data_IF_880081159059
#
_entry.id   IF_880081159059
#
_cell.length_a   1.000
_cell.length_b   1.000
_cell.length_c   1.000
_cell.angle_alpha   90.00
_cell.angle_beta   90.00
_cell.angle_gamma   90.00
#
_symmetry.space_group_name_H-M   'P 1'
#
loop_
_entity.id
_entity.type
_entity.pdbx_description
1 polymer ?
#
# COMPACT_ATOMS: atom_id res chain seq x y z
N UNK A 1 23.69 -23.97 33.71
CA UNK A 1 22.88 -22.84 33.91
C UNK A 1 23.82 -22.22 33.10
N UNK A 2 24.70 -22.01 32.59
CA UNK A 2 24.87 -20.22 32.18
C UNK A 2 24.45 -20.93 30.24
N UNK A 3 24.73 -21.82 29.96
CA UNK A 3 24.41 -22.05 28.55
C UNK A 3 22.62 -22.32 28.23
N UNK A 4 21.82 -21.76 29.49
CA UNK A 4 20.59 -21.88 29.07
C UNK A 4 19.83 -20.40 29.51
N UNK A 5 20.74 -19.44 29.99
CA UNK A 5 20.62 -18.07 30.47
C UNK A 5 20.76 -17.44 29.04
N UNK A 6 22.03 -18.12 28.63
CA UNK A 6 22.82 -17.69 26.73
C UNK A 6 21.06 -18.13 26.02
N UNK A 7 21.05 -19.21 25.56
CA UNK A 7 19.57 -19.12 25.21
C UNK A 7 18.51 -18.33 25.24
N UNK A 8 17.89 -18.72 26.01
CA UNK A 8 16.37 -17.46 26.94
C UNK A 8 17.36 -16.16 26.15
N UNK A 9 18.18 -15.31 26.37
CA UNK A 9 18.80 -13.99 25.90
C UNK A 9 18.69 -14.24 24.51
N UNK A 10 19.23 -15.28 23.84
CA UNK A 10 19.28 -15.40 22.53
C UNK A 10 17.83 -15.04 21.78
N UNK A 11 17.05 -15.85 22.27
CA UNK A 11 15.31 -15.99 21.92
C UNK A 11 14.66 -14.78 22.26
N UNK A 12 14.68 -14.13 23.58
CA UNK A 12 14.58 -12.64 24.08
C UNK A 12 14.83 -11.89 22.78
N UNK A 13 15.88 -11.73 22.75
CA UNK A 13 16.49 -10.62 21.37
C UNK A 13 15.84 -11.28 20.07
N UNK A 14 16.10 -12.07 19.80
CA UNK A 14 15.51 -12.12 18.12
C UNK A 14 14.03 -12.14 18.21
N UNK A 15 12.77 -12.23 19.19
CA UNK A 15 11.18 -12.38 19.64
C UNK A 15 11.61 -10.73 19.13
N UNK A 16 12.48 -10.18 20.32
CA UNK A 16 12.02 -8.17 20.25
C UNK A 16 12.66 -7.62 19.21
N UNK A 17 13.71 -8.17 18.30
CA UNK A 17 14.37 -7.43 17.12
C UNK A 17 12.97 -7.45 15.58
N UNK A 18 12.23 -8.89 15.66
CA UNK A 18 11.50 -9.37 15.13
C UNK A 18 10.11 -8.73 15.16
N UNK A 19 9.65 -8.72 16.45
CA UNK A 19 8.56 -7.92 16.65
C UNK A 19 8.83 -6.23 16.23
N UNK A 20 10.14 -5.63 16.54
CA UNK A 20 10.51 -4.55 16.27
C UNK A 20 10.23 -3.98 14.74
N UNK A 21 10.86 -5.06 13.99
CA UNK A 21 10.69 -5.14 12.49
C UNK A 21 9.62 -4.93 12.34
N UNK A 22 9.05 -6.06 12.52
CA UNK A 22 6.92 -6.13 12.07
C UNK A 22 6.39 -5.16 12.66
N UNK A 23 6.79 -4.10 13.81
CA UNK A 23 5.71 -3.38 13.82
C UNK A 23 6.45 -2.04 12.98
N UNK A 24 7.92 -1.86 12.39
CA UNK A 24 7.64 -0.78 11.17
C UNK A 24 7.78 -1.21 9.92
N UNK A 25 7.04 -1.85 9.38
CA UNK A 25 6.73 -2.48 8.08
C UNK A 25 5.22 -2.33 7.60
N UNK A 26 4.39 -1.00 6.99
CA UNK A 26 3.14 -0.97 6.60
C UNK A 26 2.84 0.08 7.04
N UNK A 27 3.33 1.44 7.55
CA UNK A 27 3.32 2.69 7.70
C UNK A 27 2.63 3.41 6.58
N UNK A 28 1.53 3.33 6.73
CA UNK A 28 0.76 4.63 6.19
C UNK A 28 1.12 6.02 5.95
N UNK A 29 1.83 6.56 5.00
CA UNK A 29 1.98 7.60 4.79
C UNK A 29 0.88 8.65 3.72
N UNK A 30 0.17 9.36 4.52
CA UNK A 30 -0.77 10.32 3.88
C UNK A 30 0.04 11.44 2.83
N UNK A 31 -0.33 11.41 1.74
CA UNK A 31 0.20 12.60 0.73
C UNK A 31 -0.79 13.45 1.62
N UNK A 32 0.81 14.86 1.80
CA UNK A 32 -0.64 16.11 2.30
C UNK A 32 -1.04 16.62 0.73
N UNK A 33 -2.98 16.30 1.44
CA UNK A 33 -3.61 17.07 0.32
C UNK A 33 -3.78 18.33 -0.18
N UNK A 34 -2.95 19.21 0.51
CA UNK A 34 -2.34 20.66 0.21
C UNK A 34 -1.31 20.64 -0.55
N UNK A 35 -0.21 20.18 -0.26
CA UNK A 35 0.65 19.20 -1.57
C UNK A 35 0.31 19.20 -3.12
N UNK A 36 -0.53 18.71 -2.54
CA UNK A 36 -1.39 17.98 -3.94
C UNK A 36 -1.95 19.09 -4.70
N UNK A 37 -2.73 19.99 -4.07
CA UNK A 37 -3.52 21.36 -4.32
C UNK A 37 -2.57 22.14 -4.91
N UNK A 38 -1.35 22.42 -4.61
CA UNK A 38 -0.38 23.32 -4.70
C UNK A 38 0.70 23.02 -6.10
N UNK A 39 0.61 21.42 -6.43
CA UNK A 39 1.75 21.35 -7.20
C UNK A 39 1.06 21.82 -8.62
N UNK A 40 2.39 22.61 -9.54
CA UNK A 40 2.22 22.88 -10.74
C UNK A 40 1.61 21.57 -11.43
N UNK A 41 0.78 22.13 -12.88
CA UNK A 41 0.25 21.42 -13.50
C UNK A 41 1.39 20.10 -14.00
N UNK A 42 2.28 19.94 -14.31
CA UNK A 42 3.15 18.75 -14.46
C UNK A 42 3.28 17.67 -13.63
N UNK A 43 3.36 18.14 -12.20
CA UNK A 43 3.70 17.63 -11.19
C UNK A 43 2.19 16.90 -11.24
N UNK A 44 1.13 17.60 -11.34
CA UNK A 44 0.02 16.67 -11.21
C UNK A 44 -0.40 15.58 -12.23
N UNK A 45 0.58 15.38 -13.54
CA UNK A 45 0.88 14.50 -13.77
C UNK A 45 1.63 13.72 -13.40
N UNK A 46 2.70 13.58 -12.74
CA UNK A 46 3.20 12.75 -11.61
C UNK A 46 2.82 11.93 -10.67
N UNK A 47 1.85 12.46 -10.01
CA UNK A 47 1.13 12.35 -9.04
C UNK A 47 -0.54 11.29 -9.63
N UNK A 48 -0.91 11.12 -10.69
CA UNK A 48 -2.09 10.64 -11.61
C UNK A 48 -1.64 9.17 -12.14
N UNK A 49 -2.68 8.15 -11.51
CA UNK A 49 -2.69 7.04 -12.35
C UNK A 49 -3.60 7.00 -13.28
N UNK A 50 -3.69 6.83 -14.93
CA UNK A 50 -5.12 6.62 -15.23
C UNK A 50 -5.44 4.95 -15.39
N UNK A 51 -6.48 4.81 -15.93
CA UNK A 51 -7.17 3.82 -16.22
C UNK A 51 -6.65 2.65 -17.41
N UNK A 52 -5.95 3.72 -18.41
CA UNK A 52 -5.03 2.68 -19.08
C UNK A 52 -3.46 2.43 -19.14
N UNK A 53 -3.00 3.14 -17.88
CA UNK A 53 -1.88 2.86 -17.57
C UNK A 53 -1.91 1.62 -16.87
N UNK A 54 -3.30 1.56 -15.97
CA UNK A 54 -3.52 0.17 -14.77
C UNK A 54 -3.59 -0.21 -15.58
N UNK A 55 -4.13 -0.80 -16.98
CA UNK A 55 -4.78 -2.00 -17.73
C UNK A 55 -6.12 -2.68 -16.90
N UNK A 56 -6.94 -1.50 -15.95
CA UNK A 56 -8.16 -2.03 -15.51
C UNK A 56 -8.63 -0.37 -14.59
N UNK A 57 -10.21 -0.79 -14.94
CA UNK A 57 -10.60 0.65 -14.48
C UNK A 57 -10.44 1.18 -12.79
N UNK A 58 -10.26 1.85 -12.89
CA UNK A 58 -10.58 3.04 -11.62
C UNK A 58 -12.08 2.53 -10.82
N UNK A 59 -11.71 2.47 -9.50
CA UNK A 59 -12.32 2.25 -8.69
C UNK A 59 -13.74 3.42 -8.66
N UNK A 60 -15.11 3.62 -8.46
CA UNK A 60 -15.82 4.74 -8.26
C UNK A 60 -15.31 5.57 -7.26
N UNK A 61 -14.93 4.95 -5.98
CA UNK A 61 -14.58 5.71 -5.06
C UNK A 61 -13.27 5.71 -5.00
N UNK A 62 -12.35 4.66 -4.57
CA UNK A 62 -10.69 4.49 -4.77
C UNK A 62 -10.34 3.52 -5.24
N UNK A 63 -9.24 3.27 -5.31
CA UNK A 63 -7.96 2.58 -5.63
C UNK A 63 -7.24 1.92 -5.35
N UNK A 64 -6.83 0.81 -4.51
CA UNK A 64 -5.58 0.25 -4.65
C UNK A 64 -4.92 -0.21 -5.27
N UNK A 65 -3.72 0.36 -5.41
CA UNK A 65 -2.50 -0.35 -7.01
C UNK A 65 -1.19 -0.61 -6.31
N UNK A 66 -1.37 -2.31 -6.04
CA UNK A 66 0.02 -2.89 -5.46
C UNK A 66 0.90 -3.09 -6.31
N UNK A 67 2.06 -2.57 -6.06
CA UNK A 67 3.47 -2.98 -6.93
C UNK A 67 4.06 -4.05 -5.81
N UNK A 68 4.05 -5.28 -6.88
CA UNK A 68 5.11 -6.66 -6.24
C UNK A 68 5.69 -6.87 -7.44
N UNK A 69 6.21 -7.91 -6.78
CA UNK A 69 7.25 -8.62 -7.30
C UNK A 69 7.36 -10.32 -7.85
N UNK A 70 7.39 -10.43 -8.87
CA UNK A 70 7.49 -12.17 -9.07
C UNK A 70 8.06 -13.10 -7.85
N UNK A 71 7.25 -13.93 -7.27
CA UNK A 71 7.55 -14.54 -5.70
C UNK A 71 7.70 -13.80 -4.67
N UNK A 72 7.05 -12.76 -4.48
CA UNK A 72 7.13 -12.22 -3.04
C UNK A 72 5.91 -13.10 -2.04
N UNK A 73 6.37 -13.30 -0.99
CA UNK A 73 5.00 -14.27 0.24
C UNK A 73 4.94 -12.98 0.69
N UNK A 74 4.68 -11.75 1.07
CA UNK A 74 4.69 -10.67 1.68
C UNK A 74 3.24 -10.33 0.67
N UNK A 75 3.56 -10.04 -0.34
CA UNK A 75 2.71 -9.82 -1.62
C UNK A 75 1.15 -10.11 -1.58
N UNK A 76 1.57 -11.47 -1.33
CA UNK A 76 0.28 -12.56 -1.77
C UNK A 76 -0.14 -12.66 -0.69
N UNK A 77 0.06 -12.35 0.55
CA UNK A 77 -0.86 -11.69 1.70
C UNK A 77 -1.57 -10.22 1.89
N UNK A 78 -0.99 -9.35 1.26
CA UNK A 78 -1.40 -7.81 0.45
C UNK A 78 -2.37 -8.11 -0.10
N UNK A 79 -2.15 -8.88 -1.42
CA UNK A 79 -3.03 -9.39 -2.07
C UNK A 79 -4.61 -9.76 -1.65
N UNK A 80 -4.45 -10.76 -0.73
CA UNK A 80 -5.51 -11.51 -0.10
C UNK A 80 -6.35 -10.62 0.49
N UNK A 81 -5.51 -9.46 1.56
CA UNK A 81 -6.02 -8.24 1.98
C UNK A 81 -7.22 -7.58 1.51
N UNK A 82 -6.65 -6.85 0.09
CA UNK A 82 -6.97 -6.33 -0.64
C UNK A 82 -8.05 -6.51 -1.60
N UNK A 83 -7.86 -7.80 -2.19
CA UNK A 83 -8.77 -8.32 -2.48
C UNK A 83 -10.27 -9.00 -1.82
N UNK A 84 -9.89 -9.02 -0.28
CA UNK A 84 -11.19 -9.52 0.25
C UNK A 84 -11.87 -8.03 0.78
N UNK A 85 -11.10 -7.14 0.50
CA UNK A 85 -11.54 -5.82 0.95
C UNK A 85 -12.66 -5.28 0.22
N UNK A 86 -11.74 -5.32 -1.11
CA UNK A 86 -12.77 -5.23 -2.61
C UNK A 86 -14.07 -6.05 -2.67
N UNK A 87 -14.09 -6.98 -2.17
CA UNK A 87 -15.56 -8.19 -2.11
C UNK A 87 -16.63 -7.17 -1.42
N UNK A 88 -16.00 -6.78 -0.14
CA UNK A 88 -16.69 -6.31 0.79
C UNK A 88 -17.14 -5.09 1.12
N UNK A 89 -16.91 -4.05 -0.15
CA UNK A 89 -17.04 -2.67 -0.32
C UNK A 89 -17.25 -2.10 -1.93
N UNK A 90 -18.56 -1.43 -1.78
CA UNK A 90 -18.24 -1.11 -3.27
C UNK A 90 -18.08 0.38 -3.24
N UNK A 91 -17.75 0.31 -4.91
CA UNK A 91 -16.52 0.93 -5.32
C UNK A 91 -15.41 1.08 -5.24
N UNK A 92 -14.39 0.14 -4.53
CA UNK A 92 -13.43 0.17 -4.54
C UNK A 92 -12.79 -1.18 -6.13
N UNK A 93 -11.64 -0.83 -6.13
CA UNK A 93 -10.65 -1.72 -7.00
C UNK A 93 -9.46 -1.83 -6.42
N UNK A 94 -8.71 -2.98 -7.61
CA UNK A 94 -7.69 -3.36 -6.31
C UNK A 94 -7.03 -3.95 -7.95
N UNK A 95 -5.94 -3.57 -8.35
CA UNK A 95 -4.90 -3.63 -8.76
C UNK A 95 -3.72 -4.03 -8.97
N UNK A 96 -2.93 -5.33 -9.68
CA UNK A 96 -1.74 -5.83 -9.26
C UNK A 96 -0.83 -4.79 -10.18
N UNK A 97 0.38 -4.35 -10.06
CA UNK A 97 1.32 -4.36 -11.07
C UNK A 97 2.59 -4.80 -10.94
N UNK A 98 3.36 -5.70 -11.47
CA UNK A 98 4.42 -6.35 -11.26
C UNK A 98 5.94 -5.15 -11.58
N UNK A 99 6.83 -4.91 -10.48
CA UNK A 99 7.72 -3.93 -10.90
C UNK A 99 8.52 -4.12 -11.78
N UNK A 100 8.87 -5.18 -12.29
CA UNK A 100 9.59 -5.83 -13.26
C UNK A 100 9.08 -5.35 -14.90
N UNK A 101 7.68 -5.23 -15.28
CA UNK A 101 6.77 -5.11 -16.15
C UNK A 101 6.29 -3.65 -16.27
N UNK A 102 6.29 -2.92 -14.97
CA UNK A 102 6.23 -1.41 -14.55
C UNK A 102 7.24 -0.44 -14.09
N UNK A 103 8.30 -0.70 -14.25
CA UNK A 103 9.87 0.33 -14.40
C UNK A 103 9.90 1.48 -14.11
N UNK A 104 8.99 2.07 -15.33
CA UNK A 104 8.80 3.56 -15.82
C UNK A 104 7.74 4.33 -14.53
N UNK A 105 6.44 3.49 -13.80
CA UNK A 105 5.69 3.92 -12.69
C UNK A 105 6.80 3.63 -11.50
N UNK A 106 7.06 2.19 -11.67
CA UNK A 106 8.09 2.25 -10.23
C UNK A 106 9.47 3.93 -9.70
N UNK A 107 10.29 3.76 -10.63
CA UNK A 107 10.86 4.95 -11.03
C UNK A 107 9.82 6.51 -10.49
N UNK A 108 8.36 6.73 -11.18
CA UNK A 108 8.31 7.70 -10.69
C UNK A 108 7.40 8.34 -9.65
N UNK A 109 6.70 6.95 -9.17
CA UNK A 109 6.41 6.60 -7.53
C UNK A 109 7.28 6.76 -6.33
N UNK A 110 8.86 6.59 -6.74
CA UNK A 110 10.00 6.00 -6.02
C UNK A 110 9.53 5.11 -4.98
N UNK A 111 9.31 3.94 -5.67
CA UNK A 111 8.55 2.43 -5.38
C UNK A 111 10.30 1.51 -4.77
N UNK A 112 10.74 2.03 -3.75
CA UNK A 112 11.65 1.47 -2.93
C UNK A 112 11.70 0.42 -2.47
N UNK A 113 10.83 -0.18 -2.13
CA UNK A 113 10.52 -1.70 -1.49
C UNK A 113 9.13 -2.01 -1.88
N UNK A 114 9.39 -3.96 -1.96
CA UNK A 114 8.13 -4.31 -1.91
C UNK A 114 7.60 -5.33 -1.09
N UNK A 115 6.11 -4.97 -0.86
CA UNK A 115 5.08 -4.56 -0.94
C UNK A 115 4.99 -2.80 -1.42
N UNK A 116 4.69 -2.28 -2.13
CA UNK A 116 4.06 -0.79 -1.94
C UNK A 116 2.96 -0.77 -2.21
N UNK A 117 1.44 -0.47 -1.75
CA UNK A 117 0.38 -0.01 -2.03
C UNK A 117 -0.01 1.61 -1.94
N UNK A 118 -0.18 2.27 -3.28
CA UNK A 118 -0.79 2.95 -3.45
C UNK A 118 -2.16 3.43 -3.46
N UNK A 119 -2.89 4.05 -3.00
CA UNK A 119 -4.04 4.59 -2.50
C UNK A 119 -4.34 5.68 -3.79
N UNK A 120 -5.16 5.33 -4.58
CA UNK A 120 -6.03 6.86 -5.70
C UNK A 120 -7.36 6.98 -5.06
N UNK A 121 -7.60 7.87 -5.32
CA UNK A 121 -9.19 8.61 -5.42
C UNK A 121 -10.06 7.70 -6.81
N UNK A 122 -11.18 8.52 -6.35
CA UNK A 122 -12.08 8.15 -8.26
C UNK A 122 -11.88 8.92 -9.76
N UNK A 123 -10.77 9.77 -9.18
CA UNK A 123 -10.08 10.37 -10.28
C UNK A 123 -8.89 9.97 -10.50
N UNK A 124 -7.93 8.88 -10.06
CA UNK A 124 -7.00 8.64 -10.09
C UNK A 124 -5.62 8.91 -9.42
N UNK A 125 -5.77 9.94 -8.35
CA UNK A 125 -4.62 10.85 -7.91
C UNK A 125 -4.47 9.96 -6.90
N UNK A 126 -2.43 10.22 -6.57
CA UNK A 126 -2.18 9.05 -5.58
C UNK A 126 -2.75 10.03 -4.11
N UNK A 127 -3.54 9.34 -2.90
CA UNK A 127 -4.10 10.29 -1.83
C UNK A 127 -3.26 9.33 -0.82
N UNK A 128 -2.22 8.54 -0.40
CA UNK A 128 -2.01 7.70 -0.12
C UNK A 128 -0.91 6.76 -0.26
N UNK A 129 0.10 6.47 0.60
CA UNK A 129 0.58 5.30 0.18
C UNK A 129 1.16 4.43 1.46
N UNK A 130 1.55 2.75 0.92
CA UNK A 130 1.59 2.07 2.28
C UNK A 130 3.01 1.33 1.38
N UNK A 131 3.76 1.61 2.16
CA UNK A 131 5.11 0.83 2.50
C UNK A 131 5.36 -0.44 3.18
N UNK A 132 5.48 -1.60 2.53
CA UNK A 132 5.53 -2.93 3.10
C UNK A 132 4.33 -3.78 2.96
N UNK A 133 4.01 -4.74 3.76
CA UNK A 133 3.21 -5.27 4.15
C UNK A 133 2.20 -4.93 4.16
N UNK A 134 0.88 -4.54 3.97
CA UNK A 134 -0.40 -3.85 4.89
C UNK A 134 -0.85 -5.20 5.19
N UNK A 135 -1.98 -4.46 6.55
CA UNK A 135 -2.89 -5.93 6.81
C UNK A 135 -4.37 -4.90 6.32
N UNK A 136 -5.46 -5.60 6.68
CA UNK A 136 -6.92 -4.65 6.51
C UNK A 136 -6.87 -3.38 7.38
N UNK A 137 -6.38 -3.57 8.88
CA UNK A 137 -6.73 -2.39 9.23
C UNK A 137 -5.99 -0.60 8.92
N UNK A 138 -4.97 -1.14 8.68
CA UNK A 138 -4.04 -0.07 8.03
C UNK A 138 -4.56 0.41 6.54
N UNK A 139 -5.56 -0.60 5.82
CA UNK A 139 -6.30 -0.41 4.71
C UNK A 139 -7.54 0.36 4.70
N UNK A 140 -7.96 -0.47 5.92
CA UNK A 140 -9.21 0.83 6.29
C UNK A 140 -8.86 2.20 6.91
N UNK A 141 -7.81 2.65 7.65
CA UNK A 141 -7.47 3.44 8.32
C UNK A 141 -7.10 4.70 6.79
N UNK A 142 -6.69 3.72 6.11
CA UNK A 142 -6.13 4.71 4.77
C UNK A 142 -7.42 5.15 4.41
N UNK A 143 -8.37 4.72 3.89
CA UNK A 143 -9.79 4.52 2.96
C UNK A 143 -10.14 5.83 4.27
N UNK A 144 -10.51 5.82 5.34
CA UNK A 144 -11.07 6.41 6.25
C UNK A 144 -9.92 7.80 6.20
N UNK A 145 -9.29 8.10 5.87
CA UNK A 145 -8.28 9.29 6.00
C UNK A 145 -8.57 9.97 4.76
N UNK A 146 -8.42 9.44 3.20
CA UNK A 146 -9.10 9.48 2.11
C UNK A 146 -9.98 9.53 1.56
N UNK A 147 -11.24 9.16 1.87
CA UNK A 147 -12.18 9.39 1.10
C UNK A 147 -13.54 10.12 2.46
N UNK A 148 -14.20 11.71 2.47
CA UNK A 148 -14.79 12.17 3.09
C UNK A 148 -16.05 11.41 2.49
N UNK A 149 -16.77 10.88 3.50
CA UNK A 149 -17.77 10.06 3.00
C UNK A 149 -17.71 8.46 3.30
N UNK A 150 -17.01 8.02 3.38
CA UNK A 150 -16.30 6.60 3.50
C UNK A 150 -16.91 5.68 1.82
N UNK A 151 -16.50 4.38 2.50
CA UNK A 151 -16.71 3.55 1.66
C UNK A 151 -17.17 3.00 1.98
N UNK A 152 -19.42 2.51 1.64
CA UNK A 152 -20.35 1.53 2.14
C UNK A 152 -19.66 0.08 1.75
N UNK A 153 -20.24 -0.18 2.96
CA UNK A 153 -19.96 -2.07 2.98
C UNK A 153 -20.70 -2.68 2.10
N UNK A 154 -21.04 -3.52 1.10
CA UNK A 154 -22.01 -4.21 0.49
C UNK A 154 -22.32 -5.25 1.88
#
# INVERSE_FOLDING_TARGET
>A
MPRIVLVVAVLALATVLGLWWRARNGRYTAVDPALLASAPADAADDSRLTAAQLGAPLGARATFVQFSSEVCAPCRRTHAVLAQLVSEREGLSHVEMDVVEHLDLVRRFGIMRTPTTLLLDADGVVVGRMSGATDRRHALAALEASCPGGVPAV
#
